data_IF_720075720642
#
_entry.id   IF_720075720642
#
_cell.length_a   1.000
_cell.length_b   1.000
_cell.length_c   1.000
_cell.angle_alpha   90.00
_cell.angle_beta   90.00
_cell.angle_gamma   90.00
#
_symmetry.space_group_name_H-M   'P 1'
#
loop_
_entity.id
_entity.type
_entity.pdbx_description
1 polymer ?
#
# COMPACT_ATOMS: atom_id res chain seq x y z
N UNK A 1 27.45 -9.36 0.99
CA UNK A 1 26.24 -8.02 1.50
C UNK A 1 25.54 -8.04 -0.11
N UNK A 2 24.10 -8.41 0.30
CA UNK A 2 23.13 -8.10 -0.15
C UNK A 2 22.62 -7.14 -0.51
N UNK A 3 23.00 -6.22 -1.23
CA UNK A 3 21.99 -5.12 -1.74
C UNK A 3 21.25 -5.08 -2.87
N UNK A 4 19.66 -4.75 -2.10
CA UNK A 4 18.36 -5.44 -3.31
C UNK A 4 18.95 -3.65 -4.46
N UNK A 5 19.43 -3.64 -5.26
CA UNK A 5 20.00 -2.64 -5.84
C UNK A 5 19.46 -2.64 -7.07
N UNK A 6 19.22 -3.81 -7.89
CA UNK A 6 19.00 -3.77 -9.29
C UNK A 6 17.86 -3.68 -10.50
N UNK A 7 16.67 -3.67 -9.61
CA UNK A 7 15.37 -3.59 -10.01
C UNK A 7 14.80 -2.84 -9.16
N UNK A 8 14.51 -2.34 -8.01
CA UNK A 8 13.96 -1.80 -7.01
C UNK A 8 14.06 -0.10 -7.28
N UNK A 9 14.93 -0.12 -8.32
CA UNK A 9 15.17 1.51 -8.73
C UNK A 9 15.22 1.70 -10.00
N UNK A 10 14.89 1.14 -10.73
CA UNK A 10 14.31 0.89 -12.12
C UNK A 10 12.38 1.59 -12.73
N UNK A 11 12.70 1.88 -13.69
CA UNK A 11 11.31 2.45 -13.94
C UNK A 11 10.16 1.24 -14.13
N UNK A 12 10.78 -0.17 -14.45
CA UNK A 12 9.99 -1.11 -14.08
C UNK A 12 9.31 -1.68 -12.77
N UNK A 13 9.96 -1.38 -11.50
CA UNK A 13 9.32 -1.55 -10.05
C UNK A 13 8.65 -0.88 -9.92
N UNK A 14 8.25 0.76 -9.83
CA UNK A 14 7.31 1.59 -10.11
C UNK A 14 6.26 1.53 -11.38
N UNK A 15 6.74 0.74 -12.54
CA UNK A 15 5.46 0.36 -13.26
C UNK A 15 4.47 -0.83 -12.31
N UNK A 16 5.18 -1.87 -11.98
CA UNK A 16 4.81 -3.01 -11.61
C UNK A 16 4.10 -2.31 -9.78
N UNK A 17 4.81 -1.28 -9.26
CA UNK A 17 3.31 -1.13 -8.20
C UNK A 17 1.79 -0.21 -8.62
N UNK A 18 2.03 0.73 -9.32
CA UNK A 18 1.15 1.31 -10.40
C UNK A 18 0.36 -0.23 -10.44
N UNK A 19 0.80 -0.54 -11.40
CA UNK A 19 -0.07 -2.07 -12.24
C UNK A 19 -0.60 -2.71 -10.99
N UNK A 20 0.03 -2.94 -10.09
CA UNK A 20 -0.54 -3.77 -8.44
C UNK A 20 -1.91 -3.27 -8.24
N UNK A 21 -1.80 -1.75 -8.10
CA UNK A 21 -2.68 -0.37 -7.18
C UNK A 21 -3.82 -0.48 -8.09
N UNK A 22 -3.69 -0.62 -9.66
CA UNK A 22 -4.67 -0.51 -10.49
C UNK A 22 -5.50 -1.72 -10.51
N UNK A 23 -4.87 -2.75 -10.57
CA UNK A 23 -5.33 -4.39 -10.51
C UNK A 23 -6.37 -4.91 -9.29
N UNK A 24 -5.69 -4.25 -8.02
CA UNK A 24 -6.44 -4.73 -6.78
C UNK A 24 -7.61 -3.91 -5.88
N UNK A 25 -6.91 -2.21 -6.32
CA UNK A 25 -7.87 -0.96 -5.96
C UNK A 25 -9.24 -0.73 -7.28
N UNK A 26 -9.04 -1.17 -8.42
CA UNK A 26 -10.16 -1.16 -9.21
C UNK A 26 -11.19 -2.74 -8.63
N UNK A 27 -12.00 -2.03 -7.88
CA UNK A 27 -12.84 -3.04 -6.90
C UNK A 27 -13.17 -4.52 -7.94
N UNK A 28 -13.17 -5.36 -7.79
CA UNK A 28 -13.03 -6.50 -8.40
C UNK A 28 -14.38 -7.70 -8.21
N UNK A 29 -15.17 -6.43 -7.72
CA UNK A 29 -16.21 -7.04 -8.08
C UNK A 29 -17.54 -7.11 -9.01
N UNK A 30 -17.21 -6.41 -10.06
CA UNK A 30 -18.05 -6.77 -11.19
C UNK A 30 -17.52 -7.75 -12.25
N UNK A 31 -16.14 -8.23 -12.82
CA UNK A 31 -15.63 -9.20 -13.35
C UNK A 31 -15.96 -10.69 -13.23
N UNK A 32 -16.78 -11.06 -13.26
CA UNK A 32 -17.70 -12.30 -12.39
C UNK A 32 -16.70 -13.29 -11.92
N UNK A 33 -15.34 -12.68 -10.99
CA UNK A 33 -14.66 -13.27 -9.96
C UNK A 33 -14.83 -13.56 -9.09
N UNK A 34 -15.21 -14.56 -7.93
CA UNK A 34 -15.12 -15.08 -7.30
C UNK A 34 -14.26 -14.66 -5.92
N UNK A 35 -13.35 -14.35 -6.35
CA UNK A 35 -12.37 -13.80 -5.74
C UNK A 35 -12.35 -12.57 -5.86
N UNK A 36 -12.42 -11.29 -5.53
CA UNK A 36 -12.26 -9.94 -4.47
C UNK A 36 -10.94 -9.81 -3.89
N UNK A 37 -10.07 -9.79 -4.97
CA UNK A 37 -8.49 -9.25 -3.97
C UNK A 37 -8.55 -8.22 -3.29
N UNK A 38 -7.82 -8.05 -1.81
CA UNK A 38 -7.70 -7.18 -0.98
C UNK A 38 -7.01 -5.99 -1.90
N UNK A 39 -7.28 -4.55 -1.45
CA UNK A 39 -6.77 -3.68 -1.48
C UNK A 39 -5.18 -3.38 -1.79
N UNK A 40 -4.29 -3.56 -2.08
CA UNK A 40 -2.94 -3.38 -2.45
C UNK A 40 -2.30 -1.37 -1.68
N UNK A 41 -3.08 -1.01 -2.11
CA UNK A 41 -2.52 0.69 -2.09
C UNK A 41 -1.72 1.17 -0.60
N UNK A 42 -1.84 0.16 0.29
CA UNK A 42 -1.05 0.61 1.47
C UNK A 42 0.25 0.05 1.49
N UNK A 43 -0.09 -1.41 1.09
CA UNK A 43 1.44 -2.29 0.86
C UNK A 43 2.20 -1.20 -0.05
N UNK A 44 1.63 -0.77 -1.35
CA UNK A 44 2.11 -0.17 -2.58
C UNK A 44 2.98 1.80 -2.30
N UNK A 45 1.90 2.44 -1.28
CA UNK A 45 2.96 3.35 -0.92
C UNK A 45 4.15 3.57 0.09
N UNK A 46 3.43 2.63 1.46
CA UNK A 46 4.99 1.89 1.71
C UNK A 46 6.20 1.59 0.67
N UNK A 47 5.81 0.68 -0.20
CA UNK A 47 6.94 0.12 -0.49
C UNK A 47 7.68 1.53 -2.04
N UNK A 48 6.36 2.04 -2.19
CA UNK A 48 7.22 2.86 -2.76
C UNK A 48 8.12 4.17 -2.18
N UNK A 49 7.83 4.13 -0.40
CA UNK A 49 8.60 5.18 0.28
C UNK A 49 10.00 4.35 0.16
N UNK A 50 10.06 2.99 0.63
CA UNK A 50 11.18 1.91 0.56
C UNK A 50 11.96 2.00 -0.76
N UNK A 51 11.95 1.70 -1.43
CA UNK A 51 12.60 1.43 -2.85
C UNK A 51 12.39 2.68 -3.81
N UNK A 52 11.44 3.72 -3.74
CA UNK A 52 12.21 4.92 -4.50
C UNK A 52 12.39 6.22 -3.83
N UNK A 53 11.46 6.58 -2.88
CA UNK A 53 11.71 7.66 -1.78
C UNK A 53 11.33 8.82 -2.89
N UNK A 54 11.46 9.06 -3.66
CA UNK A 54 10.95 10.16 -4.07
C UNK A 54 9.29 10.78 -4.31
N UNK A 55 9.36 12.44 -4.19
CA UNK A 55 7.70 12.71 -3.83
C UNK A 55 7.21 12.15 -5.20
N UNK A 56 7.86 12.27 -6.23
CA UNK A 56 7.04 12.00 -7.60
C UNK A 56 6.19 11.11 -7.85
N UNK A 57 7.09 9.68 -7.36
CA UNK A 57 5.79 8.67 -7.22
C UNK A 57 4.64 8.62 -6.38
N UNK A 58 5.25 8.81 -5.58
CA UNK A 58 4.36 9.56 -4.27
C UNK A 58 2.72 10.13 -5.02
N UNK A 59 3.15 11.53 -5.51
CA UNK A 59 1.88 11.76 -6.55
C UNK A 59 1.37 11.33 -7.65
N UNK A 60 2.19 10.48 -8.17
CA UNK A 60 1.45 9.74 -9.39
C UNK A 60 0.62 9.07 -9.01
N UNK A 61 0.92 8.00 -7.45
CA UNK A 61 -0.13 7.12 -6.91
C UNK A 61 -1.08 7.31 -6.62
N UNK A 62 -1.07 8.58 -5.69
CA UNK A 62 -2.17 9.86 -5.22
C UNK A 62 -3.33 10.31 -6.66
N UNK A 63 -2.99 10.52 -7.41
CA UNK A 63 -3.29 10.55 -8.55
C UNK A 63 -4.31 9.27 -9.08
N UNK A 64 -3.28 8.02 -9.36
CA UNK A 64 -3.81 7.16 -9.84
C UNK A 64 -5.22 6.52 -8.59
N UNK A 65 -5.08 6.92 -7.56
CA UNK A 65 -5.88 6.47 -6.75
C UNK A 65 -7.27 7.37 -6.92
N UNK A 66 -7.17 8.15 -7.20
CA UNK A 66 -8.30 8.82 -7.10
C UNK A 66 -8.96 8.92 -8.65
N UNK A 67 -7.85 8.78 -9.44
CA UNK A 67 -8.52 8.31 -11.34
C UNK A 67 -9.07 7.12 -11.19
N UNK A 68 -8.60 5.90 -10.67
CA UNK A 68 -9.28 4.57 -10.12
C UNK A 68 -10.73 4.69 -9.41
N UNK A 69 -10.76 5.34 -8.22
CA UNK A 69 -11.78 5.88 -7.84
C UNK A 69 -13.33 6.39 -8.59
N UNK A 70 -12.63 7.26 -8.81
CA UNK A 70 -13.72 8.08 -10.00
C UNK A 70 -14.52 6.96 -11.14
N UNK A 71 -13.29 6.19 -11.80
CA UNK A 71 -13.71 5.51 -12.81
C UNK A 71 -14.81 4.56 -12.46
N UNK A 72 -14.75 3.81 -11.38
CA UNK A 72 -14.98 2.31 -10.54
C UNK A 72 -16.78 3.41 -10.32
N UNK A 73 -16.80 4.46 -9.52
CA UNK A 73 -17.95 4.84 -9.67
C UNK A 73 -18.43 5.82 -10.84
N UNK A 74 -18.23 6.03 -11.68
CA UNK A 74 -18.16 6.69 -13.12
C UNK A 74 -18.82 5.83 -14.11
N UNK A 75 -18.12 4.47 -14.26
CA UNK A 75 -18.23 3.74 -15.29
C UNK A 75 -18.52 2.39 -14.92
N UNK A 76 -18.13 1.56 -13.51
CA UNK A 76 -18.52 0.43 -13.21
C UNK A 76 -19.66 0.65 -12.12
N UNK A 77 -20.23 1.68 -11.46
CA UNK A 77 -21.96 1.39 -11.17
C UNK A 77 -21.05 1.28 -9.76
N UNK A 78 -19.85 1.36 -9.02
CA UNK A 78 -19.79 1.19 -7.72
C UNK A 78 -20.25 2.82 -7.24
N UNK A 79 -20.49 2.37 -5.59
CA UNK A 79 -21.22 3.18 -4.74
C UNK A 79 -20.17 4.40 -4.19
N UNK A 80 -20.93 5.20 -4.60
CA UNK A 80 -20.15 6.88 -4.15
C UNK A 80 -20.02 7.06 -2.46
N UNK A 81 -20.69 6.18 -1.82
CA UNK A 81 -21.04 6.68 -0.33
C UNK A 81 -19.62 6.63 0.40
N UNK A 82 -18.43 6.34 -0.14
CA UNK A 82 -17.40 6.22 0.39
C UNK A 82 -16.44 7.55 0.25
N UNK A 83 -17.40 8.70 -1.05
CA UNK A 83 -16.45 9.69 -1.32
C UNK A 83 -17.33 10.51 -0.75
N UNK A 84 -16.63 11.68 -0.02
CA UNK A 84 -17.01 12.64 1.15
C UNK A 84 -16.17 13.57 1.26
N UNK A 85 -15.69 14.39 2.32
CA UNK A 85 -15.59 15.57 2.40
C UNK A 85 -14.09 15.12 3.10
N UNK A 86 -14.24 14.03 3.67
CA UNK A 86 -13.32 12.91 4.20
C UNK A 86 -12.36 12.29 3.42
N UNK A 87 -13.11 12.45 2.09
CA UNK A 87 -11.89 11.67 0.98
C UNK A 87 -10.42 12.49 1.17
N UNK A 88 -10.44 13.84 1.28
CA UNK A 88 -8.91 14.42 0.97
C UNK A 88 -7.88 13.51 2.47
N UNK A 89 -8.30 13.36 3.45
CA UNK A 89 -8.09 12.77 4.45
C UNK A 89 -7.00 11.19 3.63
N UNK A 90 -7.29 10.58 2.69
CA UNK A 90 -6.49 9.84 2.28
C UNK A 90 -4.71 10.13 1.47
N UNK A 91 -4.94 11.93 1.49
CA UNK A 91 -3.70 12.21 1.40
C UNK A 91 -2.35 12.23 2.51
N UNK A 92 -3.20 12.34 3.92
CA UNK A 92 -2.06 12.16 4.79
C UNK A 92 -2.19 10.60 5.25
N UNK A 93 -3.24 9.85 5.09
CA UNK A 93 -3.19 8.30 5.41
C UNK A 93 -2.11 8.16 4.36
N UNK A 94 -1.88 8.28 3.20
CA UNK A 94 -0.82 7.26 2.30
C UNK A 94 0.47 7.93 2.40
N UNK A 95 0.42 9.29 2.94
CA UNK A 95 1.81 10.11 3.12
C UNK A 95 2.29 9.27 4.65
N UNK A 96 1.60 8.91 5.54
CA UNK A 96 2.29 8.50 6.78
C UNK A 96 3.06 6.82 6.25
N UNK A 97 2.30 6.01 5.48
CA UNK A 97 2.85 5.20 4.86
C UNK A 97 4.25 5.15 3.91
N UNK A 98 4.33 5.78 3.25
CA UNK A 98 5.65 6.21 2.29
C UNK A 98 6.61 7.16 3.29
N UNK A 99 6.31 8.16 4.07
CA UNK A 99 7.39 8.30 4.81
C UNK A 99 7.51 6.88 5.68
N UNK A 100 7.01 6.10 6.65
CA UNK A 100 7.42 5.19 7.01
C UNK A 100 8.25 4.34 6.01
N UNK A 101 7.79 4.29 5.20
CA UNK A 101 8.72 3.19 4.06
C UNK A 101 10.31 3.71 3.75
N UNK A 102 10.23 5.22 3.64
CA UNK A 102 11.62 6.05 3.32
C UNK A 102 12.62 5.98 4.73
N UNK A 103 11.92 6.20 5.82
CA UNK A 103 12.17 5.75 7.44
C UNK A 103 13.02 3.75 7.46
N UNK A 104 12.17 3.13 6.74
CA UNK A 104 12.65 1.73 6.79
C UNK A 104 13.15 1.49 5.69
N UNK A 105 13.81 2.07 4.61
CA UNK A 105 14.81 2.09 3.83
C UNK A 105 16.27 2.13 4.35
N UNK A 106 16.06 2.58 6.24
CA UNK A 106 17.46 3.00 6.25
C UNK A 106 18.00 1.31 7.26
N UNK A 107 17.32 0.04 6.56
CA UNK A 107 17.06 -1.09 7.74
C UNK A 107 17.47 -1.82 6.64
N UNK A 108 18.75 -2.24 5.87
CA UNK A 108 18.72 -2.59 4.48
C UNK A 108 19.47 -4.13 4.07
N UNK A 109 19.91 -4.88 5.93
CA UNK A 109 20.30 -6.41 5.96
C UNK A 109 19.42 -7.01 6.14
N UNK A 110 19.26 -8.27 5.96
CA UNK A 110 18.45 -9.67 6.50
C UNK A 110 18.72 -9.99 7.42
N UNK A 111 19.26 -9.12 8.79
CA UNK A 111 19.10 -9.33 9.88
C UNK A 111 17.58 -9.44 10.56
N UNK A 112 17.47 -10.29 11.64
CA UNK A 112 16.30 -10.06 12.14
C UNK A 112 15.30 -8.51 12.64
N UNK A 113 16.75 -7.82 13.57
CA UNK A 113 16.78 -6.85 13.90
C UNK A 113 16.18 -5.57 12.74
N UNK A 114 16.97 -5.61 11.60
CA UNK A 114 16.57 -4.77 10.21
C UNK A 114 14.77 -5.05 9.71
N UNK A 115 14.50 -6.28 10.09
CA UNK A 115 13.60 -6.55 9.39
C UNK A 115 12.31 -6.52 10.34
N UNK A 116 12.50 -6.76 11.72
CA UNK A 116 11.57 -6.05 12.93
C UNK A 116 11.51 -4.82 12.88
N UNK A 117 12.39 -3.49 12.01
CA UNK A 117 12.02 -2.71 12.60
C UNK A 117 11.24 -1.89 11.08
N UNK A 118 11.74 -2.50 10.15
CA UNK A 118 10.91 -2.68 8.98
C UNK A 118 9.37 -3.18 8.98
N UNK A 119 9.11 -4.02 9.72
CA UNK A 119 7.84 -5.11 10.06
C UNK A 119 6.96 -3.74 10.65
N UNK A 120 7.62 -3.19 11.85
CA UNK A 120 7.59 -2.32 13.62
C UNK A 120 7.15 -1.05 12.17
N UNK A 121 7.45 0.11 11.47
CA UNK A 121 7.18 0.58 11.08
C UNK A 121 5.72 0.77 10.09
N UNK A 122 6.08 -0.45 9.03
CA UNK A 122 4.85 -0.81 8.44
C UNK A 122 3.62 -1.40 9.36
N UNK A 123 3.49 -1.19 10.52
CA UNK A 123 2.70 -1.78 11.69
C UNK A 123 1.80 -0.57 12.01
N UNK A 124 2.85 0.36 12.52
CA UNK A 124 3.03 1.63 13.25
C UNK A 124 2.26 2.76 12.09
N UNK A 125 2.84 2.64 10.81
CA UNK A 125 2.49 3.26 9.75
C UNK A 125 0.61 3.38 9.44
N UNK A 126 0.57 1.72 8.79
CA UNK A 126 -0.90 1.45 9.05
C UNK A 126 -1.69 1.55 10.20
N UNK A 127 -1.28 1.57 11.15
CA UNK A 127 -2.32 2.38 12.43
C UNK A 127 -2.22 3.23 11.97
N UNK A 128 -1.86 4.47 11.99
CA UNK A 128 -1.83 5.76 11.62
C UNK A 128 -2.81 6.42 10.51
N UNK A 129 -1.88 5.50 9.72
CA UNK A 129 -3.22 5.29 8.52
C UNK A 129 -4.38 5.14 8.53
N UNK A 130 -4.63 4.10 9.27
CA UNK A 130 -5.93 3.55 9.55
C UNK A 130 -6.96 4.48 10.53
N UNK A 131 -6.27 4.74 11.58
CA UNK A 131 -6.89 6.32 12.41
C UNK A 131 -6.92 7.39 11.60
N UNK A 132 -6.12 7.80 10.45
CA UNK A 132 -6.51 9.09 9.79
C UNK A 132 -7.77 9.19 8.85
N UNK A 133 -7.94 8.18 8.56
CA UNK A 133 -8.97 7.59 7.05
C UNK A 133 -10.31 7.17 7.98
N UNK A 134 -10.29 6.27 8.75
CA UNK A 134 -11.41 5.94 9.59
C UNK A 134 -12.12 6.67 10.09
N UNK A 135 -11.00 7.58 11.14
CA UNK A 135 -11.35 8.55 12.14
C UNK A 135 -12.39 9.37 10.97
N UNK A 136 -11.48 9.99 10.42
CA UNK A 136 -11.96 11.14 9.40
C UNK A 136 -13.47 10.68 8.59
N UNK A 137 -13.16 9.62 8.27
CA UNK A 137 -14.62 9.41 7.60
C UNK A 137 -15.69 9.13 8.90
N UNK A 138 -15.22 8.54 9.43
CA UNK A 138 -16.71 8.41 10.92
C UNK A 138 -16.68 9.88 10.93
N UNK A 139 -15.78 11.18 11.41
CA UNK A 139 -16.73 12.57 11.75
C UNK A 139 -16.55 13.13 10.37
N UNK A 140 -16.32 12.83 9.29
CA UNK A 140 -16.56 14.27 8.65
C UNK A 140 -17.58 13.54 6.86
N UNK A 141 -18.09 12.04 7.16
CA UNK A 141 -18.61 11.84 6.22
C UNK A 141 -19.52 11.99 5.89
N UNK A 142 -20.59 12.79 6.87
CA UNK A 142 -21.65 12.91 7.26
C UNK A 142 -22.95 11.89 7.02
N UNK A 143 -21.79 10.44 7.30
CA UNK A 143 -22.77 9.35 7.12
C UNK A 143 -23.66 8.45 8.79
N UNK A 144 -23.05 9.37 9.57
CA UNK A 144 -23.31 8.69 11.07
C UNK A 144 -24.22 9.98 11.78
N UNK A 145 -25.55 9.54 12.27
CA UNK A 145 -26.08 10.86 12.58
C UNK A 145 -25.42 10.90 13.87
N UNK A 146 -25.79 9.98 14.91
CA UNK A 146 -24.78 10.21 16.33
C UNK A 146 -23.50 9.33 16.62
N UNK A 147 -22.20 10.09 16.62
CA UNK A 147 -21.16 10.10 16.95
C UNK A 147 -20.94 9.62 18.09
N UNK A 148 -21.23 8.21 18.51
CA UNK A 148 -20.88 7.56 19.86
C UNK A 148 -19.46 6.77 19.45
N UNK A 149 -18.67 6.97 20.21
CA UNK A 149 -17.49 6.74 20.54
C UNK A 149 -17.26 5.23 21.21
N UNK A 150 -18.54 4.88 21.82
CA UNK A 150 -18.09 3.50 22.06
C UNK A 150 -18.62 2.35 21.05
N UNK A 151 -19.16 3.03 20.76
CA UNK A 151 -19.82 1.83 19.31
C UNK A 151 -18.81 1.83 18.00
N UNK A 152 -18.21 2.98 18.00
CA UNK A 152 -16.93 3.31 17.28
C UNK A 152 -16.25 2.12 17.25
N UNK A 153 -15.39 2.37 18.70
CA UNK A 153 -14.32 1.12 19.26
C UNK A 153 -14.97 0.04 19.12
N UNK A 154 -16.07 -0.16 18.97
CA UNK A 154 -16.72 -1.97 19.53
C UNK A 154 -16.55 -2.27 17.77
N UNK A 155 -16.70 -1.32 16.64
CA UNK A 155 -16.88 -1.57 15.65
C UNK A 155 -15.00 -1.46 14.98
N UNK A 156 -14.40 -0.70 15.19
CA UNK A 156 -12.83 -0.60 14.86
C UNK A 156 -12.34 -1.84 14.60
N UNK A 157 -12.25 -2.86 15.41
CA UNK A 157 -11.73 -3.85 15.49
C UNK A 157 -12.04 -4.91 14.21
N UNK A 158 -13.07 -4.62 13.57
CA UNK A 158 -13.71 -5.39 12.35
C UNK A 158 -12.89 -4.94 11.51
N UNK A 159 -12.81 -3.53 10.92
CA UNK A 159 -11.93 -2.79 9.68
C UNK A 159 -10.59 -2.42 9.98
N UNK A 160 -10.00 -2.88 11.38
CA UNK A 160 -8.68 -2.65 11.36
C UNK A 160 -7.61 -3.75 10.90
N UNK A 161 -8.12 -4.89 11.76
CA UNK A 161 -7.70 -6.51 11.23
C UNK A 161 -7.86 -6.88 9.84
N UNK A 162 -8.57 -6.74 8.85
CA UNK A 162 -8.34 -6.63 7.19
C UNK A 162 -7.13 -5.68 6.98
N UNK A 163 -7.64 -4.49 7.27
CA UNK A 163 -6.42 -3.30 6.70
C UNK A 163 -5.26 -3.03 6.90
N UNK A 164 -4.80 -4.07 8.30
CA UNK A 164 -3.61 -4.37 8.54
C UNK A 164 -2.90 -5.33 7.71
N UNK A 165 -4.12 -6.68 7.61
CA UNK A 165 -3.29 -8.05 7.24
C UNK A 165 -3.05 -8.09 5.82
N UNK A 166 -3.76 -7.27 4.85
CA UNK A 166 -3.93 -6.96 3.92
C UNK A 166 -2.32 -5.99 3.37
N UNK A 167 -2.32 -5.02 3.99
CA UNK A 167 -1.05 -4.24 4.50
C UNK A 167 0.13 -5.00 4.28
N UNK A 168 -0.09 -6.02 5.35
CA UNK A 168 1.18 -6.94 5.22
C UNK A 168 1.45 -8.28 4.81
N UNK A 169 0.31 -8.98 4.45
CA UNK A 169 0.67 -9.90 2.92
C UNK A 169 0.82 -9.45 1.80
N UNK A 170 0.83 -8.48 1.31
CA UNK A 170 0.94 -7.66 0.54
C UNK A 170 2.49 -7.09 -0.01
N UNK A 171 2.64 -6.69 1.16
CA UNK A 171 4.49 -6.18 1.35
C UNK A 171 5.34 -7.41 1.44
N UNK A 172 4.89 -8.17 2.24
CA UNK A 172 6.03 -9.69 2.14
C UNK A 172 5.94 -10.51 0.76
N UNK A 173 4.56 -10.40 0.53
CA UNK A 173 5.01 -10.99 -1.37
C UNK A 173 5.31 -9.78 -1.90
N UNK A 174 5.77 -8.42 -2.36
CA UNK A 174 6.31 -7.77 -3.21
C UNK A 174 7.74 -8.11 -2.54
N UNK A 175 8.53 -8.03 -1.32
CA UNK A 175 9.98 -8.62 -0.70
C UNK A 175 10.09 -9.35 -1.44
N UNK A 176 9.32 -10.64 -0.69
CA UNK A 176 9.99 -11.82 -1.71
C UNK A 176 10.06 -12.06 -2.79
N UNK A 177 9.21 -11.34 -3.95
CA UNK A 177 9.47 -11.58 -5.09
C UNK A 177 10.45 -11.04 -5.70
N UNK A 178 10.69 -9.47 -5.32
CA UNK A 178 12.44 -8.71 -5.29
C UNK A 178 13.51 -9.39 -4.84
N UNK A 179 13.20 -10.27 -3.84
CA UNK A 179 14.43 -11.01 -3.36
C UNK A 179 14.72 -12.05 -4.67
N UNK A 180 13.44 -12.89 -4.59
CA UNK A 180 13.19 -14.02 -5.88
C UNK A 180 13.97 -13.70 -7.28
N UNK A 181 13.44 -12.78 -7.85
CA UNK A 181 14.14 -11.68 -9.03
C UNK A 181 15.33 -11.76 -8.73
N UNK A 182 15.80 -10.78 -7.65
CA UNK A 182 17.07 -10.49 -7.51
C UNK A 182 18.20 -11.44 -7.61
N UNK A 183 17.98 -12.68 -7.17
CA UNK A 183 18.95 -13.91 -7.22
C UNK A 183 18.57 -14.35 -8.74
N UNK A 184 17.57 -14.54 -9.13
CA UNK A 184 18.05 -15.10 -10.49
C UNK A 184 18.72 -14.46 -11.76
N UNK A 185 18.76 -12.81 -11.37
CA UNK A 185 19.60 -12.07 -12.00
C UNK A 185 21.12 -11.92 -11.51
N UNK A 186 21.41 -12.41 -10.48
CA UNK A 186 22.60 -12.25 -9.95
C UNK A 186 23.51 -14.22 -10.24
N UNK A 187 22.50 -14.82 -10.62
CA UNK A 187 22.59 -16.48 -11.45
C UNK A 187 22.87 -15.78 -13.01
N UNK A 188 22.13 -15.22 -13.70
CA UNK A 188 22.35 -14.84 -14.75
C UNK A 188 23.69 -14.21 -15.12
N UNK A 189 23.89 -13.15 -14.38
CA UNK A 189 25.06 -12.44 -14.85
C UNK A 189 26.23 -13.02 -14.16
N UNK A 190 26.11 -14.02 -13.61
CA UNK A 190 27.27 -14.72 -13.23
C UNK A 190 27.21 -16.24 -14.44
N UNK A 191 26.72 -16.29 -14.91
CA UNK A 191 26.60 -17.73 -16.13
C UNK A 191 26.78 -16.67 -17.51
N UNK A 192 26.87 -15.14 -17.67
CA UNK A 192 27.32 -14.57 -18.66
C UNK A 192 28.78 -14.26 -18.51
N UNK A 193 29.71 -14.38 -16.77
CA UNK A 193 31.11 -13.94 -17.02
C UNK A 193 31.77 -15.18 -16.86
N UNK A 194 31.15 -16.65 -17.39
CA UNK A 194 31.84 -17.64 -17.24
C UNK A 194 31.87 -18.30 -18.50
N UNK A 195 31.28 -18.17 -19.78
CA UNK A 195 31.29 -17.76 -21.20
C UNK A 195 32.52 -16.61 -21.93
#
# INVERSE_FOLDING_TARGET
MFTLTNITKTPLGAWALIALMLATRAHSNHFGSPIALPDASLAVFFMAGLFFGGWRLFAVLLVEAALIDYMAITKMGVSDYCVSPAYVFLIPTYAALFLAGRIAARFKTLQPQDLLMQVGLLVGAATVAFLISNGSFYVLSGKFADLNWTQYATRVAKYYAPYLSGALVYSVVIVGLVKVLNAFNLAGVSRNKAL
#
